data_IF_961222613899
#
_entry.id   IF_961222613899
#
_cell.length_a   1.000
_cell.length_b   1.000
_cell.length_c   1.000
_cell.angle_alpha   90.00
_cell.angle_beta   90.00
_cell.angle_gamma   90.00
#
_symmetry.space_group_name_H-M   'P 1'
#
loop_
_entity.id
_entity.type
_entity.pdbx_description
1 polymer ?
#
# COMPACT_ATOMS: atom_id res chain seq x y z
N UNK A 1 -7.54 8.09 7.92
CA UNK A 1 -5.62 8.12 7.48
C UNK A 1 -5.26 8.35 8.89
N UNK A 2 -4.60 7.84 9.62
CA UNK A 2 -3.39 8.28 11.02
C UNK A 2 -2.55 9.45 10.46
N UNK A 3 -2.49 10.10 11.32
CA UNK A 3 -1.30 11.63 11.12
C UNK A 3 0.16 10.82 10.65
N UNK A 4 0.10 9.92 11.03
CA UNK A 4 1.88 9.42 10.60
C UNK A 4 1.67 8.88 9.09
N UNK A 5 0.67 8.34 8.86
CA UNK A 5 0.79 8.65 7.44
C UNK A 5 0.40 9.33 6.76
N UNK A 6 -0.26 10.57 6.97
CA UNK A 6 0.20 12.18 6.87
C UNK A 6 1.32 12.35 6.56
N UNK A 7 2.03 12.22 7.61
CA UNK A 7 3.69 13.07 7.61
C UNK A 7 4.23 12.35 6.64
N UNK A 8 4.11 10.86 6.34
CA UNK A 8 4.92 10.03 5.07
C UNK A 8 4.30 10.66 3.79
N UNK A 9 2.79 11.23 3.62
CA UNK A 9 2.92 11.59 1.95
C UNK A 9 3.54 12.80 2.17
N UNK A 10 3.45 13.54 3.02
CA UNK A 10 4.05 14.89 2.89
C UNK A 10 5.53 14.33 2.66
N UNK A 11 6.13 14.05 3.33
CA UNK A 11 7.78 13.93 3.13
C UNK A 11 8.23 13.48 1.76
N UNK A 12 7.64 12.32 1.04
CA UNK A 12 7.31 11.84 0.19
C UNK A 12 7.38 12.73 -1.14
N UNK A 13 6.20 13.28 -0.81
CA UNK A 13 5.95 14.66 -1.73
C UNK A 13 6.39 16.08 -1.83
N UNK A 14 7.12 16.00 -0.41
CA UNK A 14 7.99 17.47 -0.69
C UNK A 14 9.25 17.69 -1.21
N UNK A 15 9.33 18.87 -2.00
CA UNK A 15 10.78 19.06 -2.76
C UNK A 15 11.12 19.76 -1.78
N UNK A 16 11.49 19.36 -0.84
CA UNK A 16 12.44 19.78 0.30
C UNK A 16 13.64 18.84 0.77
N UNK A 17 13.02 17.38 0.31
CA UNK A 17 13.82 16.51 0.27
C UNK A 17 14.80 15.66 -0.93
N UNK A 18 15.96 15.48 -1.39
CA UNK A 18 16.71 14.92 -2.12
C UNK A 18 15.81 13.32 -2.36
N UNK A 19 16.07 13.30 -3.61
CA UNK A 19 15.62 11.24 -3.62
C UNK A 19 16.38 10.40 -2.83
N UNK A 20 17.65 11.02 -2.36
CA UNK A 20 18.44 9.69 -1.78
C UNK A 20 17.22 9.76 -0.60
N UNK A 21 17.36 10.55 0.27
CA UNK A 21 16.42 11.02 1.72
C UNK A 21 15.04 9.89 1.21
N UNK A 22 14.25 10.55 0.64
CA UNK A 22 12.65 9.81 -0.13
C UNK A 22 12.98 8.51 -0.23
N UNK A 23 14.31 7.54 -0.83
CA UNK A 23 14.75 6.78 -1.27
C UNK A 23 14.66 5.87 0.41
N UNK A 24 15.30 6.26 1.31
CA UNK A 24 15.20 5.62 2.69
C UNK A 24 13.41 5.79 3.11
N UNK A 25 13.00 6.81 2.93
CA UNK A 25 11.61 6.91 3.61
C UNK A 25 10.87 6.30 2.86
N UNK A 26 10.88 5.68 1.70
CA UNK A 26 10.16 4.78 0.49
C UNK A 26 10.05 3.62 1.29
N UNK A 27 11.29 3.21 1.81
CA UNK A 27 11.57 1.94 2.39
C UNK A 27 10.81 1.68 3.33
N UNK A 28 11.02 2.44 4.52
CA UNK A 28 9.86 2.27 5.55
C UNK A 28 8.36 2.40 5.34
N UNK A 29 8.11 3.20 4.37
CA UNK A 29 6.56 3.47 3.95
C UNK A 29 6.39 1.88 3.41
N UNK A 30 6.96 1.46 2.24
CA UNK A 30 6.51 -0.09 1.61
C UNK A 30 6.70 -0.82 2.98
N UNK A 31 7.64 -1.01 3.52
CA UNK A 31 7.97 -2.01 4.30
C UNK A 31 6.23 -2.29 5.25
N UNK A 32 6.15 -0.81 5.89
CA UNK A 32 5.12 -0.33 6.48
C UNK A 32 3.84 -1.28 5.79
N UNK A 33 3.69 -0.69 4.60
CA UNK A 33 2.26 -1.29 3.61
C UNK A 33 2.19 -2.30 3.44
N UNK A 34 3.14 -3.26 3.13
CA UNK A 34 3.22 -4.67 3.16
C UNK A 34 3.10 -5.37 4.18
N UNK A 35 2.80 -4.54 5.61
CA UNK A 35 2.90 -5.74 6.60
C UNK A 35 1.63 -4.90 7.31
N UNK A 36 1.13 -4.14 6.56
CA UNK A 36 -0.77 -3.52 7.00
C UNK A 36 -1.33 -4.96 6.48
N UNK A 37 -1.96 -5.06 7.69
CA UNK A 37 -3.06 -6.49 7.41
C UNK A 37 -4.35 -5.75 7.21
N UNK A 38 -4.63 -4.78 7.43
CA UNK A 38 -6.14 -4.12 6.92
C UNK A 38 -6.11 -3.99 5.41
N UNK A 39 -4.85 -3.52 4.95
CA UNK A 39 -4.64 -3.26 3.40
C UNK A 39 -4.58 -4.78 3.16
N UNK A 40 -4.16 -5.40 3.29
CA UNK A 40 -4.00 -6.91 2.91
C UNK A 40 -4.07 -7.93 3.98
N UNK A 41 -5.09 -8.83 3.41
CA UNK A 41 -5.54 -9.66 4.38
C UNK A 41 -5.00 -11.06 4.74
N UNK A 42 -4.54 -11.29 3.13
CA UNK A 42 -3.70 -12.37 2.39
C UNK A 42 -2.64 -11.93 2.04
N UNK A 43 -1.52 -12.64 1.86
CA UNK A 43 -0.80 -12.64 1.57
C UNK A 43 -0.50 -12.28 -0.29
N UNK A 44 -1.68 -13.33 -0.69
CA UNK A 44 -1.86 -13.07 -2.50
C UNK A 44 -2.69 -11.97 -2.86
N UNK A 45 -3.24 -11.02 -1.56
CA UNK A 45 -3.08 -9.71 -1.88
C UNK A 45 -1.90 -8.52 -2.30
N UNK A 46 -1.28 -9.08 -2.19
CA UNK A 46 -0.09 -8.33 -1.93
C UNK A 46 0.69 -7.84 -3.58
N UNK A 47 -0.01 -9.45 -4.39
CA UNK A 47 0.45 -9.46 -5.88
C UNK A 47 0.26 -8.06 -6.45
N UNK A 48 -1.10 -7.56 -5.93
CA UNK A 48 -1.61 -6.13 -7.19
C UNK A 48 -0.42 -4.96 -6.78
N UNK A 49 -0.10 -4.69 -5.30
CA UNK A 49 0.62 -3.91 -4.71
C UNK A 49 1.94 -3.97 -5.48
N UNK A 50 2.17 -5.19 -5.30
CA UNK A 50 4.41 -5.53 -5.80
C UNK A 50 4.49 -5.39 -6.87
N UNK A 51 3.63 -5.13 -8.13
CA UNK A 51 2.94 -5.39 -9.66
C UNK A 51 4.00 -3.96 -9.93
N UNK A 52 3.99 -2.71 -8.88
CA UNK A 52 3.84 -1.53 -8.99
C UNK A 52 5.66 -1.76 -9.13
N UNK A 53 6.12 -2.30 -8.39
CA UNK A 53 7.70 -2.20 -8.29
C UNK A 53 8.41 -3.25 -9.52
N UNK A 54 6.95 -4.33 -9.80
CA UNK A 54 7.54 -5.52 -10.70
C UNK A 54 7.93 -5.20 -12.04
N UNK A 55 6.67 -4.23 -12.38
CA UNK A 55 7.21 -3.32 -13.68
C UNK A 55 8.23 -2.26 -13.70
N UNK A 56 8.27 -1.93 -12.96
CA UNK A 56 9.83 -0.85 -12.59
C UNK A 56 10.96 -1.83 -12.90
N UNK A 57 11.10 -2.58 -12.13
CA UNK A 57 11.87 -3.93 -12.02
C UNK A 57 12.55 -4.32 -13.29
N UNK A 58 11.26 -5.30 -13.84
CA UNK A 58 11.59 -5.78 -15.15
C UNK A 58 11.97 -4.86 -16.43
N UNK A 59 12.00 -3.74 -16.38
CA UNK A 59 12.38 -3.32 -17.08
C UNK A 59 14.15 -2.05 -16.89
N UNK A 60 14.50 -2.62 -15.68
CA UNK A 60 15.92 -1.93 -15.49
C UNK A 60 16.62 -2.35 -15.15
N UNK A 61 16.36 -4.15 -14.75
CA UNK A 61 17.30 -5.24 -14.18
C UNK A 61 17.45 -6.21 -15.23
N UNK A 62 18.04 -6.73 -15.49
CA UNK A 62 17.95 -7.68 -16.88
C UNK A 62 18.09 -8.70 -16.74
N UNK A 63 18.02 -9.36 -15.28
CA UNK A 63 17.76 -10.88 -14.99
C UNK A 63 16.43 -10.85 -14.22
N UNK A 64 15.72 -9.49 -14.10
CA UNK A 64 14.71 -10.02 -13.00
C UNK A 64 12.91 -10.27 -14.04
N UNK A 65 13.20 -11.43 -13.43
CA UNK A 65 11.60 -12.15 -14.53
C UNK A 65 10.21 -12.03 -13.62
N UNK A 66 10.24 -11.18 -12.56
CA UNK A 66 9.25 -10.88 -12.12
C UNK A 66 9.40 -11.82 -10.44
N UNK A 67 8.37 -11.32 -9.35
CA UNK A 67 8.76 -11.99 -7.74
C UNK A 67 8.45 -13.30 -8.14
N UNK A 68 8.90 -14.40 -7.67
CA UNK A 68 8.77 -15.37 -7.50
C UNK A 68 7.37 -16.30 -6.61
N UNK A 69 6.73 -16.72 -6.89
CA UNK A 69 5.71 -17.14 -5.90
C UNK A 69 5.98 -17.66 -4.46
N UNK A 70 6.67 -17.89 -4.27
CA UNK A 70 7.58 -18.57 -2.71
C UNK A 70 7.70 -17.23 -2.12
N UNK A 71 8.17 -16.16 -2.72
CA UNK A 71 7.93 -14.77 -1.73
C UNK A 71 6.73 -14.11 -0.87
N UNK A 72 5.45 -14.72 -1.80
CA UNK A 72 4.35 -14.30 -1.02
C UNK A 72 3.94 -15.31 0.31
N UNK A 73 4.73 -16.30 0.11
CA UNK A 73 4.70 -16.99 1.42
C UNK A 73 5.03 -16.18 2.89
N UNK A 74 6.05 -15.71 2.56
CA UNK A 74 6.08 -14.36 3.99
C UNK A 74 6.43 -12.85 3.62
N UNK A 75 5.73 -12.26 4.26
CA UNK A 75 5.41 -11.05 4.02
C UNK A 75 7.27 -9.74 4.34
N UNK A 76 7.80 -10.68 5.38
CA UNK A 76 9.11 -10.54 5.76
C UNK A 76 9.91 -10.47 4.55
N UNK A 77 9.95 -11.81 3.93
CA UNK A 77 10.74 -12.14 2.78
C UNK A 77 10.54 -11.24 1.63
N UNK A 78 9.24 -11.04 1.39
CA UNK A 78 9.06 -10.41 0.37
C UNK A 78 9.13 -8.68 0.12
N UNK A 79 9.11 -8.00 1.72
CA UNK A 79 9.47 -6.62 2.30
C UNK A 79 11.09 -7.04 2.27
N UNK A 80 11.98 -7.60 2.36
CA UNK A 80 13.09 -7.01 2.42
C UNK A 80 13.81 -7.53 0.93
N UNK A 81 12.86 -8.58 0.14
CA UNK A 81 13.42 -8.60 -1.21
C UNK A 81 13.24 -7.24 -1.71
N UNK A 82 12.00 -6.43 -2.02
CA UNK A 82 11.46 -5.14 -2.85
C UNK A 82 12.54 -4.00 -1.65
N UNK A 83 12.78 -4.23 -0.93
CA UNK A 83 13.38 -2.62 0.04
C UNK A 83 15.12 -2.93 -0.44
N UNK A 84 15.48 -4.33 -0.51
CA UNK A 84 16.73 -4.17 -1.22
C UNK A 84 16.75 -4.06 -2.69
N UNK A 85 15.76 -4.26 -3.50
CA UNK A 85 15.70 -3.95 -5.20
C UNK A 85 15.57 -2.26 -4.94
N UNK A 86 14.67 -1.63 -4.37
CA UNK A 86 14.79 0.21 -4.20
C UNK A 86 15.84 0.62 -3.86
N UNK A 87 16.29 0.07 -2.38
CA UNK A 87 17.64 0.02 -1.97
C UNK A 87 18.89 0.40 -3.37
N UNK A 88 19.40 -0.47 -4.29
CA UNK A 88 19.90 -0.65 -5.18
C UNK A 88 19.37 -0.20 -6.28
N UNK A 89 18.48 0.35 -6.73
CA UNK A 89 18.14 1.46 -7.49
C UNK A 89 19.05 2.74 -7.79
N UNK A 90 19.54 3.02 -8.39
CA UNK A 90 20.70 4.08 -8.62
C UNK A 90 19.95 5.46 -9.83
N UNK A 91 19.42 4.51 -10.32
CA UNK A 91 18.19 5.80 -11.18
C UNK A 91 17.81 6.80 -10.14
N UNK A 92 17.72 7.92 -9.85
CA UNK A 92 16.75 9.07 -9.83
C UNK A 92 15.88 9.15 -10.17
N UNK A 93 15.77 9.25 -11.38
CA UNK A 93 14.24 9.26 -11.83
C UNK A 93 13.03 8.09 -11.90
N UNK A 94 13.79 6.88 -11.98
CA UNK A 94 13.36 5.58 -11.34
C UNK A 94 12.94 5.73 -10.10
N UNK A 95 13.73 6.04 -9.54
CA UNK A 95 13.38 6.31 -7.60
C UNK A 95 11.95 6.96 -7.42
N UNK A 96 11.94 8.33 -8.31
CA UNK A 96 11.15 8.76 -8.34
C UNK A 96 9.59 8.62 -8.79
N UNK A 97 9.85 7.70 -9.93
CA UNK A 97 8.59 6.62 -10.28
C UNK A 97 8.31 5.72 -9.30
N UNK A 98 9.18 5.26 -8.22
CA UNK A 98 8.02 4.04 -7.53
C UNK A 98 7.76 4.84 -6.53
N UNK A 99 8.22 5.99 -6.08
CA UNK A 99 7.74 7.24 -4.95
C UNK A 99 6.18 7.59 -5.52
N UNK A 100 6.00 8.07 -7.05
CA UNK A 100 4.56 8.38 -6.94
C UNK A 100 3.64 7.27 -7.09
N UNK A 101 4.12 6.03 -8.17
CA UNK A 101 3.18 4.91 -8.18
C UNK A 101 2.68 4.02 -6.70
N UNK A 102 4.00 4.30 -5.78
CA UNK A 102 3.55 4.00 -4.09
C UNK A 102 2.51 5.04 -3.53
N UNK A 103 2.52 6.33 -3.95
CA UNK A 103 1.78 7.54 -3.14
C UNK A 103 0.82 7.09 -3.71
N UNK A 104 -0.08 6.97 -5.05
CA UNK A 104 -0.87 6.52 -5.95
C UNK A 104 -1.74 5.63 -5.78
N UNK A 105 -1.07 4.52 -4.88
CA UNK A 105 -2.04 3.27 -4.52
C UNK A 105 -2.50 3.80 -3.19
N UNK A 106 -1.28 4.22 -2.10
CA UNK A 106 -1.99 4.63 -0.41
C UNK A 106 -2.90 5.96 -0.95
N UNK A 107 -3.28 6.56 -1.85
CA UNK A 107 -4.28 7.59 -2.02
C UNK A 107 -5.85 6.89 -2.50
N UNK A 108 -5.96 6.16 -3.46
CA UNK A 108 -6.41 5.36 -3.70
C UNK A 108 -7.11 4.47 -2.34
N UNK A 109 -5.98 4.02 -1.37
CA UNK A 109 -7.10 2.87 -0.76
C UNK A 109 -7.61 3.55 0.07
N UNK A 110 -7.07 5.22 0.50
CA UNK A 110 -7.80 5.95 1.52
C UNK A 110 -9.17 5.88 0.97
N UNK A 111 -8.98 6.42 -0.74
CA UNK A 111 -10.44 6.95 -1.14
C UNK A 111 -11.73 5.43 -0.84
N UNK A 112 -10.95 4.44 -1.31
CA UNK A 112 -11.72 3.06 -1.13
C UNK A 112 -12.06 2.60 0.22
N UNK A 113 -11.38 3.26 1.08
CA UNK A 113 -11.65 3.09 2.64
C UNK A 113 -12.82 3.60 2.75
N UNK A 114 -12.89 5.18 2.66
CA UNK A 114 -14.01 5.72 3.05
C UNK A 114 -15.09 5.65 1.84
N UNK A 115 -15.44 5.20 1.16
CA UNK A 115 -16.45 4.75 0.33
C UNK A 115 -17.50 3.53 1.66
N UNK A 116 -16.49 2.42 1.52
CA UNK A 116 -17.03 1.11 2.33
C UNK A 116 -17.35 1.82 3.71
N UNK A 117 -16.65 2.86 4.41
CA UNK A 117 -17.24 3.21 5.69
C UNK A 117 -18.62 4.07 5.86
N UNK A 118 -18.94 4.50 4.37
CA UNK A 118 -19.71 5.43 4.43
C UNK A 118 -21.20 4.28 3.97
N UNK A 119 -20.58 3.54 3.07
CA UNK A 119 -22.05 2.36 2.74
C UNK A 119 -22.38 1.72 4.48
N UNK A 120 -21.37 1.10 4.75
CA UNK A 120 -21.20 0.71 5.93
C UNK A 120 -22.11 1.48 7.64
N UNK A 121 -22.00 2.82 7.78
CA UNK A 121 -22.69 3.60 7.81
C UNK A 121 -24.43 3.89 7.47
N UNK A 122 -24.49 3.59 5.80
CA UNK A 122 -25.50 3.53 5.92
C UNK A 122 -26.51 2.61 5.66
N UNK A 123 -25.95 1.60 5.92
CA UNK A 123 -26.11 0.12 6.25
C UNK A 123 -26.74 -0.11 7.44
N UNK A 124 -25.88 0.38 8.64
CA UNK A 124 -26.34 0.34 10.13
C UNK A 124 -27.39 1.23 10.59
N UNK A 125 -27.62 2.21 9.40
CA UNK A 125 -29.11 3.77 9.30
C UNK A 125 -30.22 2.95 8.92
N UNK A 126 -30.19 1.83 8.15
CA UNK A 126 -31.87 1.41 7.91
C UNK A 126 -31.76 0.12 9.36
N UNK A 127 -32.46 0.23 9.85
CA UNK A 127 -33.08 -0.65 10.67
C UNK A 127 -32.73 -2.25 10.19
N UNK A 128 -32.13 -3.09 11.21
CA UNK A 128 -31.68 -4.14 11.00
C UNK A 128 -33.28 -4.85 11.20
N UNK A 129 -33.73 -5.92 9.77
CA UNK A 129 -34.74 -6.46 10.19
C UNK A 129 -34.89 -7.07 11.87
N UNK A 130 -33.97 -7.42 12.21
CA UNK A 130 -34.13 -7.77 14.14
C UNK A 130 -34.55 -6.71 14.48
N UNK A 131 -34.49 -5.61 14.61
CA UNK A 131 -35.07 -4.26 15.33
C UNK A 131 -36.50 -4.06 15.08
N UNK A 132 -36.53 -4.53 13.82
CA UNK A 132 -37.72 -4.34 13.04
C UNK A 132 -38.83 -5.47 13.89
N UNK A 133 -38.30 -6.42 14.07
CA UNK A 133 -38.99 -7.68 14.66
C UNK A 133 -38.84 -7.07 16.38
N UNK A 134 -38.12 -7.19 16.77
CA UNK A 134 -38.26 -6.88 18.56
C UNK A 134 -39.29 -5.75 19.07
N UNK A 135 -39.23 -4.75 18.34
CA UNK A 135 -40.21 -3.26 18.22
C UNK A 135 -41.38 -4.00 17.58
N UNK A 136 -41.99 -4.24 17.26
CA UNK A 136 -42.94 -4.61 16.71
C UNK A 136 -43.91 -5.34 18.36
N UNK A 137 -43.72 -5.83 18.80
CA UNK A 137 -44.05 -6.71 20.45
C UNK A 137 -44.14 -5.73 21.50
N UNK A 138 -43.94 -4.26 21.27
CA UNK A 138 -43.97 -3.80 22.19
C UNK A 138 -45.96 -2.71 22.20
#
# INVERSE_FOLDING_TARGET
MTNEKKTEISFLSSSKYTVADKKVMLIGSVTETIYDRIIFRNNDDLKKYTSIFEDYFKSTVHDFNGYKEYLFKSRTLLASRISRMIFEADDSVGVRKLIDSHLAFIKEFDHGKKSEETIKKNLKKESSLLDDFINKDK
#
